data_IF_641088516795
#
_entry.id   IF_641088516795
#
_cell.length_a   1.000
_cell.length_b   1.000
_cell.length_c   1.000
_cell.angle_alpha   90.00
_cell.angle_beta   90.00
_cell.angle_gamma   90.00
#
_symmetry.space_group_name_H-M   'P 1'
#
loop_
_entity.id
_entity.type
_entity.pdbx_description
1 polymer ?
#
# COMPACT_ATOMS: atom_id res chain seq x y z
N UNK A 1 -55.12 21.05 -32.99
CA UNK A 1 -54.22 20.01 -32.58
C UNK A 1 -53.38 19.56 -33.64
N UNK A 2 -52.35 19.95 -32.73
CA UNK A 2 -51.17 19.71 -33.27
C UNK A 2 -49.93 19.77 -32.31
N UNK A 3 -49.61 19.02 -31.46
CA UNK A 3 -48.74 18.87 -30.04
C UNK A 3 -47.62 19.91 -30.74
N UNK A 4 -47.26 20.93 -28.96
CA UNK A 4 -45.83 21.45 -28.67
C UNK A 4 -45.21 20.35 -28.73
N UNK A 5 -43.89 19.99 -29.47
CA UNK A 5 -42.86 19.47 -28.81
C UNK A 5 -42.35 20.21 -28.11
N UNK A 6 -42.83 20.04 -26.84
CA UNK A 6 -41.76 20.55 -25.77
C UNK A 6 -40.19 20.10 -25.52
N UNK A 7 -39.39 20.14 -26.39
CA UNK A 7 -37.96 19.54 -26.58
C UNK A 7 -37.60 20.48 -24.96
N UNK A 8 -37.59 19.34 -24.36
CA UNK A 8 -37.33 19.54 -22.59
C UNK A 8 -35.60 19.38 -22.95
N UNK A 9 -35.03 20.14 -22.82
CA UNK A 9 -33.39 20.58 -22.47
C UNK A 9 -33.18 18.89 -21.61
N UNK A 10 -32.21 18.20 -22.21
CA UNK A 10 -31.29 17.26 -21.64
C UNK A 10 -30.57 17.51 -20.95
N UNK A 11 -29.74 17.81 -20.29
CA UNK A 11 -28.65 17.93 -19.18
C UNK A 11 -28.76 18.69 -17.71
N UNK A 12 -28.33 18.08 -16.54
CA UNK A 12 -27.24 17.83 -16.09
C UNK A 12 -26.81 16.48 -15.46
N UNK A 13 -27.55 15.74 -14.81
CA UNK A 13 -27.97 14.55 -13.98
C UNK A 13 -26.55 13.54 -14.42
N UNK A 14 -26.04 13.26 -15.91
CA UNK A 14 -25.15 12.24 -16.04
C UNK A 14 -23.64 13.32 -15.45
N UNK A 15 -23.41 14.26 -15.28
CA UNK A 15 -22.35 15.47 -15.46
C UNK A 15 -22.49 14.65 -13.51
N UNK A 16 -23.30 15.31 -13.23
CA UNK A 16 -23.60 15.21 -11.65
C UNK A 16 -23.53 13.87 -10.61
N UNK A 17 -23.87 13.04 -11.64
CA UNK A 17 -23.56 11.59 -10.82
C UNK A 17 -22.39 10.91 -11.01
N UNK A 18 -21.56 11.13 -12.24
CA UNK A 18 -20.48 10.66 -12.69
C UNK A 18 -18.92 11.85 -11.48
N UNK A 19 -19.43 13.41 -11.14
CA UNK A 19 -18.70 13.82 -10.34
C UNK A 19 -18.44 13.36 -8.88
N UNK A 20 -19.86 13.05 -8.62
CA UNK A 20 -20.28 11.95 -7.07
C UNK A 20 -19.59 10.78 -7.16
N UNK A 21 -19.43 10.53 -7.89
CA UNK A 21 -19.34 8.58 -8.14
C UNK A 21 -17.38 8.60 -8.06
N UNK A 22 -16.84 9.20 -8.90
CA UNK A 22 -15.49 9.86 -8.73
C UNK A 22 -15.13 10.25 -7.01
N UNK A 23 -15.69 11.10 -6.83
CA UNK A 23 -15.46 11.56 -5.63
C UNK A 23 -15.62 10.61 -4.13
N UNK A 24 -16.82 9.48 -4.05
CA UNK A 24 -16.55 8.53 -3.21
C UNK A 24 -15.68 7.39 -3.71
N UNK A 25 -15.40 6.90 -4.76
CA UNK A 25 -14.26 6.13 -5.63
C UNK A 25 -13.08 6.73 -5.13
N UNK A 26 -12.71 8.00 -5.24
CA UNK A 26 -11.06 8.65 -4.48
C UNK A 26 -11.53 8.80 -3.31
N UNK A 27 -12.19 8.92 -2.62
CA UNK A 27 -12.14 8.68 -1.17
C UNK A 27 -12.08 7.04 -0.19
N UNK A 28 -13.07 6.36 -1.34
CA UNK A 28 -12.50 5.13 -1.38
C UNK A 28 -10.80 4.32 -1.30
N UNK A 29 -10.67 5.12 -2.31
CA UNK A 29 -9.05 4.52 -2.80
C UNK A 29 -7.82 5.49 -1.78
N UNK A 30 -8.58 6.80 -0.74
CA UNK A 30 -7.41 7.21 -0.03
C UNK A 30 -7.35 6.48 1.02
N UNK A 31 -8.87 6.21 1.33
CA UNK A 31 -9.17 4.93 2.53
C UNK A 31 -7.96 3.69 2.76
N UNK A 32 -8.16 3.21 1.20
CA UNK A 32 -7.52 2.25 1.44
C UNK A 32 -6.14 2.41 1.27
N UNK A 33 -5.24 3.53 0.48
CA UNK A 33 -4.01 3.74 0.24
C UNK A 33 -3.63 3.91 1.74
N UNK A 34 -4.19 4.69 2.82
CA UNK A 34 -3.81 4.65 4.41
C UNK A 34 -3.47 3.59 4.83
N UNK A 35 -4.91 2.19 4.56
CA UNK A 35 -4.67 0.91 5.45
C UNK A 35 -3.61 0.57 4.73
N UNK A 36 -3.71 0.29 3.58
CA UNK A 36 -1.88 -0.37 2.84
C UNK A 36 -0.65 0.36 3.76
N UNK A 37 -0.47 1.37 3.47
CA UNK A 37 0.39 2.06 4.01
C UNK A 37 0.60 2.23 5.70
N UNK A 38 -0.60 2.02 6.52
CA UNK A 38 0.16 1.49 8.07
C UNK A 38 0.00 0.24 8.00
N UNK A 39 -0.50 -1.00 7.12
CA UNK A 39 0.20 -2.33 7.25
C UNK A 39 1.34 -2.77 6.24
N UNK A 40 1.84 -1.72 5.43
CA UNK A 40 3.17 -1.65 4.94
C UNK A 40 4.68 -1.03 6.32
N UNK A 41 3.88 0.06 6.77
CA UNK A 41 4.83 0.52 7.75
C UNK A 41 5.12 -0.33 8.82
N UNK A 42 3.45 -1.22 9.11
CA UNK A 42 3.58 -1.90 10.47
C UNK A 42 5.00 -3.70 9.46
N UNK A 43 4.99 -3.82 8.50
CA UNK A 43 5.41 -4.79 7.98
C UNK A 43 6.95 -4.64 7.96
N UNK A 44 6.94 -3.66 8.01
CA UNK A 44 8.71 -3.30 7.56
C UNK A 44 9.15 -2.72 9.62
N UNK A 45 8.34 -2.78 9.94
CA UNK A 45 8.74 -2.58 11.38
C UNK A 45 8.56 -3.95 12.41
N UNK A 46 7.94 -4.80 11.79
CA UNK A 46 7.95 -6.32 12.21
C UNK A 46 9.83 -6.59 12.05
N UNK A 47 10.39 -6.66 11.16
CA UNK A 47 11.54 -6.98 10.75
C UNK A 47 12.35 -6.77 11.73
N UNK A 48 12.04 -6.03 12.73
CA UNK A 48 13.41 -5.69 13.84
C UNK A 48 13.30 -6.50 15.16
N UNK A 49 12.16 -6.76 15.55
CA UNK A 49 12.27 -8.56 16.96
C UNK A 49 11.94 -9.34 15.96
N UNK A 50 11.73 -9.36 14.43
CA UNK A 50 11.67 -11.09 13.53
C UNK A 50 13.42 -11.08 13.04
N UNK A 51 14.05 -10.05 13.19
CA UNK A 51 15.09 -10.19 12.26
C UNK A 51 15.76 -11.37 12.46
N UNK A 52 16.17 -12.15 13.71
CA UNK A 52 17.21 -13.00 14.14
C UNK A 52 16.24 -14.21 13.70
N UNK A 53 15.19 -14.46 13.62
CA UNK A 53 14.06 -15.55 12.74
C UNK A 53 14.55 -15.73 11.74
N UNK A 54 14.16 -14.31 10.55
CA UNK A 54 14.34 -14.09 9.53
C UNK A 54 15.77 -14.53 8.97
N UNK A 55 16.86 -14.09 9.83
CA UNK A 55 18.48 -14.16 9.72
C UNK A 55 18.86 -15.46 9.50
N UNK A 56 18.30 -16.31 10.76
CA UNK A 56 18.67 -17.85 11.20
C UNK A 56 17.55 -18.60 9.61
N UNK A 57 16.34 -18.36 9.64
CA UNK A 57 16.09 -18.61 8.61
C UNK A 57 16.21 -18.44 7.02
N UNK A 58 17.19 -17.52 6.39
CA UNK A 58 17.97 -16.89 5.06
C UNK A 58 19.15 -18.09 5.76
N UNK A 59 20.21 -18.37 6.32
CA UNK A 59 21.32 -18.55 6.44
C UNK A 59 21.15 -20.10 6.49
N UNK A 60 20.71 -20.83 7.49
CA UNK A 60 20.14 -21.86 8.21
C UNK A 60 19.54 -22.62 7.15
N UNK A 61 18.48 -22.10 6.20
CA UNK A 61 17.94 -22.93 5.54
C UNK A 61 16.34 -23.99 6.17
N UNK A 62 16.21 -23.30 7.43
CA UNK A 62 15.25 -23.66 8.39
C UNK A 62 14.17 -23.33 8.11
N UNK A 63 13.38 -22.75 7.02
CA UNK A 63 12.06 -21.75 6.81
C UNK A 63 12.18 -21.38 5.57
N UNK A 64 12.19 -21.54 4.76
CA UNK A 64 11.73 -20.91 3.69
C UNK A 64 11.03 -19.65 3.23
N UNK A 65 9.74 -19.57 4.33
CA UNK A 65 8.68 -18.58 4.20
C UNK A 65 9.30 -17.62 4.69
N UNK A 66 9.88 -17.58 5.87
CA UNK A 66 10.19 -16.47 6.65
C UNK A 66 11.21 -15.72 5.18
N UNK A 67 12.43 -16.48 4.98
CA UNK A 67 13.30 -15.87 4.24
C UNK A 67 12.48 -15.01 2.83
N UNK A 68 11.58 -15.57 2.40
CA UNK A 68 10.57 -15.35 1.06
C UNK A 68 9.78 -14.57 1.46
N UNK A 69 9.36 -13.98 2.61
CA UNK A 69 8.68 -13.20 3.44
C UNK A 69 8.99 -12.08 3.17
N UNK A 70 9.88 -11.46 3.44
CA UNK A 70 10.78 -10.29 3.69
C UNK A 70 11.56 -10.31 2.36
N UNK A 71 12.37 -11.08 1.63
CA UNK A 71 12.46 -11.11 0.50
C UNK A 71 12.48 -9.87 -0.23
N UNK A 72 11.08 -9.25 -0.60
CA UNK A 72 10.37 -7.94 -1.24
C UNK A 72 11.01 -6.86 -0.75
N UNK A 73 11.01 -6.95 0.53
CA UNK A 73 11.92 -5.88 1.20
C UNK A 73 12.95 -5.51 1.10
N UNK A 74 14.05 -6.65 1.03
CA UNK A 74 15.17 -6.77 0.66
C UNK A 74 15.42 -6.37 -0.96
N UNK A 75 14.55 -6.40 -1.45
CA UNK A 75 14.87 -6.03 -2.64
C UNK A 75 14.16 -4.45 -3.43
N UNK A 76 13.37 -3.86 -1.74
CA UNK A 76 13.11 -2.84 -2.37
C UNK A 76 14.27 -1.77 -1.42
N UNK A 77 15.28 -2.15 -0.44
CA UNK A 77 16.47 -1.75 0.23
C UNK A 77 17.46 -1.74 -0.63
N UNK A 78 17.76 -2.66 -1.80
CA UNK A 78 18.57 -3.05 -2.59
C UNK A 78 18.43 -1.55 -3.61
N UNK A 79 17.09 -1.30 -4.17
CA UNK A 79 16.51 -0.03 -4.88
C UNK A 79 16.64 1.32 -4.56
N UNK A 80 16.52 1.16 -3.17
CA UNK A 80 16.64 2.64 -2.74
C UNK A 80 17.68 2.74 -1.02
N UNK A 81 18.68 2.95 -1.67
CA UNK A 81 20.20 2.97 -0.76
C UNK A 81 20.13 3.94 0.96
N UNK A 82 18.70 4.96 0.71
CA UNK A 82 18.62 5.45 1.79
C UNK A 82 17.60 4.93 2.74
N UNK A 83 16.88 4.24 2.60
CA UNK A 83 15.53 3.53 2.73
C UNK A 83 16.65 2.14 3.55
N UNK A 84 17.57 1.68 2.82
CA UNK A 84 18.07 0.44 3.17
C UNK A 84 19.35 0.65 4.82
N UNK A 85 19.98 1.99 4.85
CA UNK A 85 20.30 3.11 5.77
C UNK A 85 18.91 2.87 6.99
N UNK A 86 18.43 3.18 6.70
CA UNK A 86 16.84 3.50 7.51
C UNK A 86 17.08 2.22 8.30
N UNK A 87 16.41 1.48 7.48
CA UNK A 87 16.05 -0.48 8.00
C UNK A 87 17.28 -0.88 8.71
N UNK A 88 18.60 -0.33 8.32
CA UNK A 88 19.61 -1.41 8.62
C UNK A 88 20.16 -0.70 9.98
N UNK A 89 19.59 0.65 10.50
CA UNK A 89 19.63 2.07 11.71
C UNK A 89 18.49 1.34 12.36
N UNK A 90 17.64 1.16 11.86
CA UNK A 90 16.35 0.37 12.78
C UNK A 90 16.40 -1.32 13.41
N UNK A 91 17.04 -2.17 12.54
CA UNK A 91 17.56 -3.31 12.58
C UNK A 91 18.82 -3.36 14.12
N UNK A 92 19.74 -2.29 13.89
CA UNK A 92 20.86 -2.61 14.99
C UNK A 92 20.13 -2.12 16.10
N UNK A 93 19.30 -0.72 16.26
CA UNK A 93 18.45 -0.49 17.30
C UNK A 93 17.62 -1.86 18.51
N UNK A 94 17.34 -2.38 17.67
CA UNK A 94 16.96 -4.42 18.20
C UNK A 94 18.20 -5.19 18.78
N UNK A 95 19.08 -5.10 18.00
CA UNK A 95 20.11 -6.01 17.72
C UNK A 95 21.51 -5.46 18.76
N UNK A 96 22.13 -4.64 18.74
CA UNK A 96 22.59 -3.43 19.41
C UNK A 96 22.21 -4.10 21.08
#
# INVERSE_FOLDING_TARGET
MESELTSAPDLPETETELSLRKKARRRYLIGSLIQVTVFLSLYVLSIGPLFWQWYASFNSMSSPFFAAFYMPLLMACDICPPLADGVNWYINLWIG
#
